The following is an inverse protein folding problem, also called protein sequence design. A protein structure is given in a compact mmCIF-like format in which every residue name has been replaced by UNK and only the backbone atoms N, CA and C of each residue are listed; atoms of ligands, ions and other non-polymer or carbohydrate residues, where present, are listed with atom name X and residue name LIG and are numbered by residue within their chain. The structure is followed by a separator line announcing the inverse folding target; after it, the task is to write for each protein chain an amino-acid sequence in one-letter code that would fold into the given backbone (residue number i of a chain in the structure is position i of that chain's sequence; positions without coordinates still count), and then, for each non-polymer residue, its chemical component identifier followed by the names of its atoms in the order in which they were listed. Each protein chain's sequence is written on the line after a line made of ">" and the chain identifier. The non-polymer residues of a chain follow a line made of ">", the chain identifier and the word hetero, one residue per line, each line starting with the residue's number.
data_IF_800106297943
#
_entry.id   IF_800106297943
#
_cell.length_a   1.000
_cell.length_b   1.000
_cell.length_c   1.000
_cell.angle_alpha   90.00
_cell.angle_beta   90.00
_cell.angle_gamma   90.00
#
_symmetry.space_group_name_H-M   'P 1'
#
loop_
_entity.id
_entity.type
_entity.pdbx_description
1 polymer ?
#
# COMPACT_ATOMS: atom_id res chain seq x y z
N UNK A 1 17.00 2.68 -21.16
CA UNK A 1 18.05 4.31 -21.22
C UNK A 1 17.24 4.99 -20.51
N UNK A 2 17.97 4.83 -18.98
CA UNK A 2 17.53 5.49 -17.81
C UNK A 2 17.10 7.11 -17.76
N UNK A 3 16.16 8.06 -17.31
CA UNK A 3 16.74 9.33 -17.30
C UNK A 3 17.77 9.48 -16.98
N UNK A 4 18.82 10.43 -17.19
CA UNK A 4 19.80 10.90 -16.90
C UNK A 4 19.83 12.05 -16.14
N UNK A 5 18.71 13.59 -15.93
CA UNK A 5 18.77 13.80 -14.72
C UNK A 5 17.65 13.29 -13.71
N UNK A 6 17.20 12.12 -13.40
CA UNK A 6 16.95 11.78 -12.45
C UNK A 6 18.24 10.35 -11.89
N UNK A 7 19.24 10.20 -12.91
CA UNK A 7 20.29 9.67 -12.29
C UNK A 7 21.35 10.71 -11.23
N UNK A 8 21.55 11.71 -12.17
CA UNK A 8 22.22 12.98 -11.45
C UNK A 8 21.60 13.04 -9.97
N UNK A 9 20.59 13.01 -10.14
CA UNK A 9 19.82 13.31 -8.85
C UNK A 9 20.07 12.45 -7.82
N UNK A 10 19.67 11.23 -8.04
CA UNK A 10 19.70 9.96 -7.66
C UNK A 10 21.45 10.06 -7.10
N UNK A 11 22.56 10.36 -7.80
CA UNK A 11 23.84 10.24 -7.17
C UNK A 11 24.33 11.60 -6.33
N UNK A 12 23.50 12.75 -6.54
CA UNK A 12 23.42 13.55 -4.75
C UNK A 12 22.59 13.21 -4.10
N UNK A 13 21.79 12.66 -4.11
CA UNK A 13 21.02 12.14 -2.51
C UNK A 13 22.12 11.36 -2.45
N UNK A 14 22.89 10.65 -2.77
CA UNK A 14 23.98 8.93 -2.22
C UNK A 14 24.93 10.07 -1.81
N UNK A 15 25.15 10.99 -2.12
CA UNK A 15 26.36 11.94 -1.80
C UNK A 15 26.10 12.34 -0.75
N UNK A 16 25.14 13.03 -0.66
CA UNK A 16 24.17 13.81 0.58
C UNK A 16 24.49 12.40 2.67
N UNK A 17 23.82 11.30 1.50
CA UNK A 17 23.75 10.39 2.56
C UNK A 17 25.12 9.73 3.08
N UNK A 18 26.04 9.77 2.04
CA UNK A 18 27.45 9.53 2.20
C UNK A 18 28.43 10.57 3.15
N UNK A 19 27.91 11.93 3.02
CA UNK A 19 28.30 13.11 4.32
C UNK A 19 28.13 12.81 5.02
N UNK A 20 27.04 12.74 5.33
CA UNK A 20 25.93 13.00 6.42
C UNK A 20 26.07 11.57 7.74
N UNK A 21 26.63 12.07 8.94
CA UNK A 21 27.29 10.37 9.33
C UNK A 21 25.43 9.40 9.88
N UNK A 22 24.48 10.51 10.30
CA UNK A 22 23.27 10.09 10.78
C UNK A 22 22.94 9.61 9.55
N UNK A 23 22.50 10.10 8.51
CA UNK A 23 22.11 9.25 7.37
C UNK A 23 22.69 8.24 6.61
N UNK A 24 23.52 8.37 6.74
CA UNK A 24 24.41 6.95 6.63
C UNK A 24 24.00 5.47 7.25
N UNK A 25 23.67 6.00 8.67
CA UNK A 25 23.64 4.88 9.44
C UNK A 25 21.79 4.76 8.99
N UNK A 26 21.01 5.39 8.83
CA UNK A 26 19.75 5.39 8.76
C UNK A 26 19.06 5.27 7.30
N UNK A 27 19.69 5.98 6.13
CA UNK A 27 19.23 5.73 5.15
C UNK A 27 20.00 4.93 4.10
N UNK A 28 19.46 3.81 3.57
CA UNK A 28 20.39 2.79 2.25
C UNK A 28 19.26 2.53 1.30
N UNK A 29 20.31 2.80 0.24
CA UNK A 29 20.04 2.85 -1.02
C UNK A 29 20.08 1.05 -1.19
N UNK A 30 19.01 0.45 -1.64
CA UNK A 30 19.19 -0.64 -1.98
C UNK A 30 19.06 -0.36 -3.44
N UNK A 31 20.39 -1.45 -4.01
CA UNK A 31 20.67 -1.98 -5.70
C UNK A 31 20.38 -3.19 -5.44
N UNK A 32 19.99 -3.46 -6.81
CA UNK A 32 19.68 -4.65 -7.66
C UNK A 32 18.24 -5.44 -6.68
N UNK A 33 17.04 -4.28 -7.21
CA UNK A 33 15.87 -4.96 -6.12
C UNK A 33 15.41 -6.25 -6.86
N UNK A 34 14.81 -7.23 -5.95
CA UNK A 34 14.42 -8.23 -6.46
C UNK A 34 12.98 -8.25 -6.09
N UNK A 35 12.23 -9.30 -6.44
CA UNK A 35 10.92 -10.21 -5.94
C UNK A 35 11.20 -10.37 -4.53
N UNK A 36 12.11 -10.74 -4.28
CA UNK A 36 12.28 -11.59 -3.00
C UNK A 36 12.44 -10.55 -1.78
N UNK A 37 13.30 -9.85 -1.97
CA UNK A 37 13.52 -8.27 -1.43
C UNK A 37 12.57 -7.69 -1.41
N UNK A 38 12.04 -7.42 -2.37
CA UNK A 38 10.55 -6.25 -2.40
C UNK A 38 9.33 -7.31 -1.47
N UNK A 39 9.59 -8.18 -1.16
CA UNK A 39 8.82 -9.17 0.01
C UNK A 39 8.78 -8.86 1.45
N UNK A 40 10.43 -9.15 1.66
CA UNK A 40 10.87 -8.82 2.81
C UNK A 40 10.93 -7.32 2.93
N UNK A 41 10.80 -6.68 2.68
CA UNK A 41 10.74 -4.85 2.56
C UNK A 41 9.41 -4.52 3.19
N UNK A 42 8.55 -5.60 1.94
CA UNK A 42 7.15 -5.31 2.28
C UNK A 42 6.71 -5.62 3.82
N UNK A 43 6.98 -6.63 4.15
CA UNK A 43 6.79 -7.26 5.63
C UNK A 43 7.44 -6.92 6.51
N UNK A 44 8.76 -6.29 6.30
CA UNK A 44 9.67 -5.82 7.66
C UNK A 44 9.46 -4.04 7.72
N UNK A 45 8.67 -2.97 7.36
CA UNK A 45 8.35 -2.21 7.19
C UNK A 45 7.37 -1.50 7.94
N UNK A 46 6.86 -0.71 8.52
CA UNK A 46 5.50 0.12 9.24
C UNK A 46 5.33 0.60 8.27
N UNK A 47 5.96 2.18 7.81
CA UNK A 47 5.51 3.17 6.49
C UNK A 47 5.60 2.38 5.19
N UNK A 48 5.01 2.99 4.31
CA UNK A 48 5.33 2.83 2.84
C UNK A 48 4.50 3.97 2.27
N UNK A 49 5.99 4.84 1.28
CA UNK A 49 5.91 6.22 0.69
C UNK A 49 5.72 5.46 -0.99
N UNK A 50 4.57 5.93 -1.38
CA UNK A 50 4.07 6.02 -2.84
C UNK A 50 3.71 6.98 -3.33
N UNK A 51 4.22 8.03 -4.20
CA UNK A 51 4.04 9.31 -4.20
C UNK A 51 4.20 9.35 -5.62
N UNK A 52 3.53 8.72 -6.75
CA UNK A 52 3.63 9.06 -8.18
C UNK A 52 3.13 10.74 -8.69
N UNK A 53 3.57 10.73 -9.53
CA UNK A 53 3.32 12.16 -10.36
C UNK A 53 1.52 12.22 -10.64
N UNK A 54 0.41 13.14 -9.93
CA UNK A 54 -0.61 12.85 -10.37
C UNK A 54 -1.26 13.13 -11.81
N UNK A 55 -1.89 12.32 -12.50
CA UNK A 55 -2.34 11.90 -13.74
C UNK A 55 -0.94 11.19 -14.24
N UNK A 56 -0.14 10.56 -13.80
CA UNK A 56 0.67 9.54 -14.44
C UNK A 56 0.65 8.38 -14.08
N UNK A 57 0.40 7.93 -13.23
CA UNK A 57 -0.18 7.03 -12.40
C UNK A 57 -1.54 6.25 -13.17
N UNK A 58 -1.03 4.83 -13.71
CA UNK A 58 -2.09 4.36 -14.63
C UNK A 58 -3.24 3.76 -13.55
N UNK A 59 -2.25 3.07 -12.42
CA UNK A 59 -3.38 1.94 -11.80
C UNK A 59 -2.04 1.84 -10.74
N UNK A 60 -0.49 1.27 -10.86
CA UNK A 60 0.37 0.70 -9.31
C UNK A 60 -0.21 -0.34 -8.61
N UNK A 61 -0.01 -1.22 -8.41
CA UNK A 61 -0.31 -2.58 -7.55
C UNK A 61 0.66 -2.62 -6.31
N UNK A 62 1.86 -1.89 -5.67
CA UNK A 62 2.54 -1.83 -4.77
C UNK A 62 1.49 -1.17 -3.45
N UNK A 63 0.78 -0.30 -3.81
CA UNK A 63 -0.03 0.04 -2.60
C UNK A 63 -0.96 -1.05 -2.10
N UNK A 64 -0.85 -1.97 -2.84
CA UNK A 64 -2.29 -2.78 -2.24
C UNK A 64 -1.48 -3.56 -1.63
N UNK A 65 -0.26 -3.82 -2.10
CA UNK A 65 0.71 -5.09 -0.82
C UNK A 65 1.25 -4.18 0.46
N UNK A 66 1.27 -3.08 0.29
CA UNK A 66 1.53 -2.20 1.33
C UNK A 66 0.37 -2.22 2.43
N UNK A 67 -1.05 -1.67 1.90
CA UNK A 67 -1.97 -2.41 2.85
C UNK A 67 -2.12 -3.64 2.79
N UNK A 68 -2.15 -4.86 2.54
CA UNK A 68 -2.37 -6.24 2.93
C UNK A 68 -1.18 -6.29 3.87
N UNK A 69 0.01 -5.40 3.90
CA UNK A 69 0.88 -6.08 4.65
C UNK A 69 0.24 -4.58 6.37
N UNK A 70 -1.08 -4.04 6.55
CA UNK A 70 -0.61 -3.79 7.47
C UNK A 70 -0.35 -2.02 7.57
N UNK A 71 0.71 -1.30 6.44
CA UNK A 71 1.53 -0.33 6.76
C UNK A 71 0.22 1.09 6.50
N UNK A 72 1.28 1.84 7.38
CA UNK A 72 0.27 3.17 7.10
C UNK A 72 1.12 3.60 5.83
N UNK A 73 0.01 3.91 4.83
CA UNK A 73 0.73 4.34 3.37
C UNK A 73 0.69 5.77 3.56
N UNK A 74 1.88 6.37 2.89
CA UNK A 74 1.62 7.98 1.97
C UNK A 74 1.30 7.80 1.16
N UNK A 75 1.01 8.79 0.42
CA UNK A 75 0.52 8.18 -1.11
C UNK A 75 -0.16 10.02 -2.10
N UNK A 76 0.37 10.20 -3.09
CA UNK A 76 -0.49 10.88 -3.92
C UNK A 76 -2.06 9.99 -3.76
N UNK A 77 -2.89 10.89 -4.23
CA UNK A 77 -4.19 10.51 -4.73
C UNK A 77 -3.86 10.38 -6.40
N UNK A 78 -3.92 9.24 -6.88
CA UNK A 78 -3.83 8.86 -8.23
C UNK A 78 -3.64 6.87 -8.53
N UNK A 79 -3.99 6.41 -9.87
CA UNK A 79 -3.86 5.49 -10.03
C UNK A 79 -5.17 4.39 -9.39
N UNK A 80 -4.87 3.47 -8.93
CA UNK A 80 -5.33 2.73 -8.06
C UNK A 80 -5.99 3.36 -6.69
N UNK A 81 -5.01 3.88 -5.95
CA UNK A 81 -5.08 4.40 -4.52
C UNK A 81 -6.58 5.44 -4.62
N UNK A 82 -7.13 6.37 -6.07
CA UNK A 82 -7.95 7.22 -6.00
C UNK A 82 -8.93 6.37 -6.50
N UNK A 83 -9.05 5.16 -7.14
CA UNK A 83 -10.49 4.27 -7.20
C UNK A 83 -10.91 3.66 -5.68
N UNK A 84 -10.30 4.04 -4.60
CA UNK A 84 -10.61 3.31 -3.37
C UNK A 84 -11.17 4.89 -2.63
N UNK A 85 -12.66 4.13 -2.26
CA UNK A 85 -13.18 5.39 -1.25
C UNK A 85 -13.75 4.93 0.13
N UNK A 86 -13.78 5.23 1.06
CA UNK A 86 -12.20 6.39 1.42
C UNK A 86 -11.10 6.03 1.09
N UNK A 87 -10.31 7.29 0.88
CA UNK A 87 -8.65 7.36 -0.02
C UNK A 87 -7.73 6.34 1.52
N UNK A 88 -7.06 5.36 0.85
CA UNK A 88 -6.76 4.50 2.04
C UNK A 88 -5.15 5.01 2.18
N UNK A 89 -4.81 6.27 2.61
CA UNK A 89 -3.78 6.83 2.41
C UNK A 89 -3.50 8.14 3.26
N UNK A 90 -2.75 8.27 3.97
CA UNK A 90 -2.52 9.67 4.16
C UNK A 90 -1.72 10.07 2.98
N UNK A 91 -2.70 10.86 2.44
CA UNK A 91 -2.30 11.92 0.84
C UNK A 91 -2.07 12.97 1.26
N UNK A 92 -0.91 13.15 0.14
CA UNK A 92 0.29 13.90 -0.23
C UNK A 92 -0.57 14.93 -1.38
N UNK A 93 -0.75 16.21 -0.97
CA UNK A 93 -1.50 16.82 -2.11
C UNK A 93 -0.77 18.26 -1.68
N UNK A 94 -0.41 19.30 -2.71
CA UNK A 94 -0.43 20.48 -3.03
C UNK A 94 -0.43 21.40 -4.01
N UNK A 95 -0.61 22.43 -4.16
CA UNK A 95 -0.71 23.54 -5.45
C UNK A 95 0.74 23.38 -6.52
N UNK A 96 1.94 23.04 -5.58
CA UNK A 96 3.03 23.66 -6.21
C UNK A 96 3.65 22.65 -5.14
N UNK A 97 4.60 22.63 -5.91
CA UNK A 97 5.98 21.49 -5.83
C UNK A 97 6.26 22.19 -3.94
N UNK A 98 6.81 22.87 -3.20
CA UNK A 98 6.74 23.31 -2.04
C UNK A 98 5.33 22.90 -0.98
N UNK A 99 4.33 22.88 -1.46
CA UNK A 99 3.25 22.61 -0.92
C UNK A 99 3.11 21.38 -0.65
N UNK A 100 3.39 20.32 -1.87
CA UNK A 100 3.37 18.64 -1.37
C UNK A 100 4.51 18.53 -0.48
N UNK A 101 5.57 19.05 -1.20
CA UNK A 101 6.84 18.76 -0.17
C UNK A 101 6.37 18.91 1.44
N UNK A 102 5.82 20.09 1.41
CA UNK A 102 5.09 20.44 3.13
C UNK A 102 4.10 19.46 3.49
N UNK A 103 3.30 18.72 3.06
CA UNK A 103 2.59 17.44 3.19
C UNK A 103 3.14 16.36 3.14
N UNK A 104 4.13 16.02 2.34
CA UNK A 104 4.79 14.76 2.18
C UNK A 104 5.60 15.16 3.72
N UNK A 105 5.71 15.97 4.42
CA UNK A 105 6.82 16.16 5.60
C UNK A 105 5.49 16.25 6.93
N UNK A 106 4.48 16.76 6.81
CA UNK A 106 3.09 16.66 7.85
C UNK A 106 2.77 15.33 7.77
N UNK A 107 2.50 14.53 6.37
CA UNK A 107 2.20 13.07 6.84
C UNK A 107 3.16 12.22 7.69
N UNK A 108 4.43 12.39 7.22
CA UNK A 108 5.64 11.39 7.64
C UNK A 108 5.60 11.49 9.40
N UNK A 109 5.31 12.58 9.73
CA UNK A 109 5.39 12.47 11.05
C UNK A 109 4.25 12.38 11.65
N UNK A 110 2.98 12.35 11.13
CA UNK A 110 1.83 11.78 11.40
C UNK A 110 1.71 10.45 11.17
N UNK A 111 2.52 9.54 10.76
CA UNK A 111 2.76 8.36 10.30
C UNK A 111 3.63 7.47 11.55
N UNK A 112 4.57 8.24 11.56
CA UNK A 112 5.69 8.24 12.73
C UNK A 112 4.49 8.38 14.08
N UNK A 113 4.22 9.18 14.19
CA UNK A 113 2.83 9.50 15.25
C UNK A 113 2.05 8.17 15.87
N UNK A 114 1.76 8.02 14.72
CA UNK A 114 0.70 6.54 14.94
C UNK A 114 1.88 5.59 14.81
N UNK A 115 2.58 4.86 14.72
CA UNK A 115 3.31 3.95 15.09
C UNK A 115 4.05 4.00 16.49
N UNK A 116 4.36 4.82 16.69
CA UNK A 116 4.84 5.03 18.39
C UNK A 116 3.78 5.22 19.05
N UNK A 117 2.39 5.04 19.14
CA UNK A 117 1.10 5.14 19.90
C UNK A 117 0.38 3.76 19.40
N UNK A 118 0.48 2.78 20.29
CA UNK A 118 -0.32 1.36 20.53
C UNK A 118 -1.75 1.82 19.87
N UNK A 119 -2.78 2.57 20.70
CA UNK A 119 -3.74 2.76 20.39
C UNK A 119 -3.95 3.36 19.09
N UNK A 120 -3.51 4.42 18.55
CA UNK A 120 -3.21 4.72 17.00
C UNK A 120 -3.09 4.01 16.37
N UNK A 121 -2.09 2.81 16.31
CA UNK A 121 -1.82 2.09 15.56
C UNK A 121 -3.00 0.64 15.36
N UNK A 122 -3.51 0.67 16.28
CA UNK A 122 -4.30 -0.73 17.10
C UNK A 122 -5.71 -0.31 16.12
N UNK A 123 -5.83 0.89 15.95
CA UNK A 123 -7.15 1.74 15.53
C UNK A 123 -6.99 1.31 14.07
N UNK A 124 -5.89 1.85 13.16
CA UNK A 124 -5.52 1.68 12.26
C UNK A 124 -5.36 0.67 11.30
N UNK A 125 -4.94 -0.01 11.96
CA UNK A 125 -5.11 -1.86 11.83
C UNK A 125 -6.33 -2.67 11.52
N UNK A 126 -7.24 -1.92 12.63
CA UNK A 126 -8.56 -2.04 12.50
C UNK A 126 -9.35 -1.52 11.57
N UNK A 127 -9.12 -0.25 10.99
CA UNK A 127 -9.11 -0.06 9.99
C UNK A 127 -9.24 -0.33 8.79
N UNK A 128 -7.90 -0.66 8.52
CA UNK A 128 -7.32 -1.58 7.13
C UNK A 128 -7.91 -2.45 7.16
N UNK A 129 -8.05 -3.63 8.23
CA UNK A 129 -8.66 -4.96 7.82
C UNK A 129 -10.42 -5.05 7.88
N UNK A 130 -10.95 -3.74 8.26
CA UNK A 130 -12.26 -3.52 8.05
C UNK A 130 -12.95 -3.06 6.89
N UNK A 131 -12.18 -1.91 6.46
CA UNK A 131 -12.40 -1.07 5.22
C UNK A 131 -11.76 -1.29 3.41
N UNK A 132 -10.50 -1.97 3.69
CA UNK A 132 -10.06 -1.93 2.60
C UNK A 132 -9.33 -3.49 1.94
N UNK A 133 -9.05 -4.21 3.10
CA UNK A 133 -8.52 -5.81 3.18
C UNK A 133 -9.83 -6.52 2.05
N UNK A 134 -10.93 -6.29 2.46
CA UNK A 134 -12.09 -6.88 1.75
C UNK A 134 -12.18 -6.80 -0.07
N UNK A 135 -11.64 -4.95 -0.12
CA UNK A 135 -11.83 -4.73 -1.71
C UNK A 135 -10.89 -5.15 -2.26
N UNK A 136 -9.15 -5.03 -1.51
CA UNK A 136 -8.30 -5.75 -2.46
C UNK A 136 -7.56 -7.07 -2.14
N UNK A 137 -8.77 -7.85 -1.67
CA UNK A 137 -8.44 -9.38 -1.25
C UNK A 137 -8.95 -10.20 -2.87
N UNK A 138 -8.10 -11.11 -2.98
CA UNK A 138 -7.96 -11.99 -4.11
C UNK A 138 -9.36 -12.89 -4.53
N UNK A 139 -9.64 -13.25 -2.91
CA UNK A 139 -11.12 -13.29 -3.03
C UNK A 139 -12.58 -12.77 -3.76
N UNK A 140 -11.95 -11.26 -3.34
CA UNK A 140 -13.29 -10.36 -3.58
C UNK A 140 -13.03 -10.52 -5.43
N UNK A 141 -11.65 -10.29 -6.07
CA UNK A 141 -11.31 -10.40 -7.49
C UNK A 141 -11.93 -11.75 -8.26
N UNK A 142 -11.62 -12.86 -7.73
CA UNK A 142 -12.00 -14.13 -8.45
C UNK A 142 -14.14 -14.45 -8.07
N UNK A 143 -14.24 -13.28 -6.85
CA UNK A 143 -15.97 -13.50 -6.97
C UNK A 143 -16.43 -12.77 -8.04
N UNK A 144 -15.59 -11.18 -8.48
CA UNK A 144 -16.08 -10.56 -9.70
C UNK A 144 -15.83 -11.23 -11.18
N UNK A 145 -14.99 -12.02 -11.24
CA UNK A 145 -14.41 -12.58 -12.51
C UNK A 145 -15.23 -13.95 -12.65
N UNK A 146 -15.87 -14.50 -11.43
CA UNK A 146 -16.78 -15.45 -11.97
C UNK A 146 -18.04 -14.67 -12.11
N UNK A 147 -18.52 -13.67 -12.04
CA UNK A 147 -19.51 -13.51 -12.06
C UNK A 147 -19.99 -12.87 -13.44
N UNK A 148 -18.63 -12.22 -14.39
CA UNK A 148 -18.54 -12.36 -15.80
C UNK A 148 -18.23 -13.34 -16.64
N UNK A 149 -17.03 -14.31 -15.97
CA UNK A 149 -17.25 -15.80 -16.78
C UNK A 149 -18.66 -16.65 -16.71
N UNK A 150 -19.28 -16.71 -15.50
CA UNK A 150 -20.04 -17.29 -15.60
C UNK A 150 -21.22 -16.73 -14.81
N UNK A 151 -21.95 -15.94 -15.46
CA UNK A 151 -23.20 -15.44 -15.22
C UNK A 151 -24.12 -16.26 -14.62
N UNK A 152 -24.56 -17.78 -15.29
CA UNK A 152 -25.34 -18.32 -15.37
C UNK A 152 -25.51 -19.31 -14.01
N UNK A 153 -24.00 -19.55 -13.71
CA UNK A 153 -24.06 -20.35 -12.52
C UNK A 153 -24.28 -20.03 -11.05
N UNK A 154 -24.64 -18.45 -10.92
CA UNK A 154 -25.04 -17.81 -9.46
C UNK A 154 -26.71 -18.33 -9.35
N UNK A 155 -27.41 -18.62 -10.34
CA UNK A 155 -28.64 -18.25 -10.09
C UNK A 155 -29.38 -20.21 -9.39
N UNK A 156 -28.50 -21.15 -9.30
CA UNK A 156 -28.61 -22.21 -9.04
C UNK A 156 -28.75 -21.96 -7.07
N UNK A 157 -29.65 -22.31 -6.72
CA UNK A 157 -29.99 -22.21 -5.16
C UNK A 157 -28.75 -23.58 -4.39
N UNK A 158 -28.16 -23.18 -3.83
CA UNK A 158 -27.10 -24.31 -3.11
C UNK A 158 -27.96 -25.02 -2.41
N UNK A 159 -28.10 -26.57 -2.99
CA UNK A 159 -28.64 -27.38 -1.60
C UNK A 159 -27.79 -27.39 -0.71
N UNK A 160 -27.92 -27.20 0.61
CA UNK A 160 -27.03 -27.31 1.80
C UNK A 160 -26.90 -29.07 2.17
N UNK A 161 -25.94 -29.29 1.64
CA UNK A 161 -25.98 -30.71 2.34
C UNK A 161 -26.43 -31.18 3.32
N UNK A 162 -28.00 -32.06 3.14
CA UNK A 162 -28.44 -32.13 4.69
C UNK A 162 -27.61 -33.38 5.57
N UNK A 163 -26.85 -32.86 6.48
CA UNK A 163 -26.16 -33.36 7.45
C UNK A 163 -26.87 -34.48 8.39
N UNK A 164 -26.66 -35.59 7.53
CA UNK A 164 -28.24 -36.84 8.44
C UNK A 164 -26.84 -36.96 9.97
N UNK A 165 -27.95 -36.27 10.84
CA UNK A 165 -26.85 -37.04 12.33
C UNK A 165 -27.24 -38.49 12.95
N UNK A 166 -25.94 -38.61 12.69
CA UNK A 166 -25.86 -40.21 13.22
C UNK A 166 -25.72 -39.72 14.32
N UNK A 167 -26.96 -40.65 15.29
CA UNK A 167 -27.46 -41.11 16.75
C UNK A 167 -26.13 -42.13 16.77
N UNK A 168 -25.53 -41.86 17.59
CA UNK A 168 -24.64 -43.20 18.50
C UNK A 168 -25.07 -44.03 19.46
N UNK A 169 -26.30 -44.85 19.38
CA UNK A 169 -26.59 -45.43 20.77
C UNK A 169 -25.59 -45.91 21.59
#
# INVERSE_FOLDING_TARGET
>A
QGDVTMYQKLLEVLKLIDQDPVLRERVHYIQDYDEELGRALAIGSDIAINIPIVGLEACGTSWEKDIANLKILISTNDGGVADIQPIACLEVSGKNYEAEVSSLYVNMHKAAAIVKNDQLLEKHIRHQLNNYLPIISGARMMKDYLKFIFPKAQAQPKKEPSIKRIVIQ
#
